data_IF_165216604232
#
_entry.id   IF_165216604232
#
_cell.length_a   1.000
_cell.length_b   1.000
_cell.length_c   1.000
_cell.angle_alpha   90.00
_cell.angle_beta   90.00
_cell.angle_gamma   90.00
#
_symmetry.space_group_name_H-M   'P 1'
#
loop_
_entity.id
_entity.type
_entity.pdbx_description
1 polymer ?
#
# COMPACT_ATOMS: atom_id res chain seq x y z
N UNK A 1 -23.49 -4.63 -4.85
CA UNK A 1 -22.12 -3.64 -5.47
C UNK A 1 -21.47 -4.63 -5.72
N UNK A 2 -20.50 -4.37 -6.97
CA UNK A 2 -18.75 -4.84 -7.16
C UNK A 2 -18.14 -5.38 -6.00
N UNK A 3 -17.82 -7.17 -5.97
CA UNK A 3 -17.01 -7.10 -5.04
C UNK A 3 -15.81 -6.23 -4.45
N UNK A 4 -15.34 -5.50 -4.84
CA UNK A 4 -14.06 -4.58 -4.90
C UNK A 4 -14.49 -3.34 -3.77
N UNK A 5 -15.87 -3.17 -3.84
CA UNK A 5 -16.36 -2.11 -3.31
C UNK A 5 -16.72 -2.27 -2.30
N UNK A 6 -17.24 -3.88 -2.22
CA UNK A 6 -17.59 -4.37 -0.57
C UNK A 6 -16.64 -4.40 0.31
N UNK A 7 -15.52 -4.62 -0.60
CA UNK A 7 -14.23 -5.03 0.25
C UNK A 7 -13.69 -3.67 0.79
N UNK A 8 -13.79 -2.63 -0.28
CA UNK A 8 -13.37 -1.27 0.48
C UNK A 8 -14.30 -0.72 1.48
N UNK A 9 -15.39 -0.99 1.36
CA UNK A 9 -16.38 -0.38 2.71
C UNK A 9 -15.66 -1.04 3.93
N UNK A 10 -16.08 -2.54 3.54
CA UNK A 10 -15.46 -3.29 4.89
C UNK A 10 -14.04 -2.56 5.03
N UNK A 11 -12.89 -2.71 4.75
CA UNK A 11 -11.87 -2.22 4.98
C UNK A 11 -11.81 -0.87 5.76
N UNK A 12 -12.82 -0.20 5.12
CA UNK A 12 -12.76 1.54 5.82
C UNK A 12 -13.30 1.48 7.22
N UNK A 13 -14.16 0.09 7.76
CA UNK A 13 -14.11 0.07 9.42
C UNK A 13 -13.35 -0.47 10.70
N UNK A 14 -11.83 -1.17 9.93
CA UNK A 14 -10.88 -1.70 10.28
C UNK A 14 -10.10 -0.72 11.54
N UNK A 15 -9.78 -0.48 12.38
CA UNK A 15 -8.81 0.25 13.15
C UNK A 15 -7.42 -0.13 12.88
N UNK A 16 -7.56 1.64 12.56
CA UNK A 16 -6.03 2.68 12.40
C UNK A 16 -6.12 2.86 10.76
N UNK A 17 -7.37 2.41 9.77
CA UNK A 17 -7.64 2.41 8.48
C UNK A 17 -7.82 3.86 8.57
N UNK A 18 -7.23 5.04 7.35
CA UNK A 18 -7.14 6.41 6.65
C UNK A 18 -8.00 6.31 5.51
N UNK A 19 -8.89 7.00 5.46
CA UNK A 19 -9.66 7.29 3.98
C UNK A 19 -8.86 8.66 3.89
N UNK A 20 -8.30 8.38 2.19
CA UNK A 20 -7.42 9.82 2.03
C UNK A 20 -8.91 11.09 1.16
N UNK A 21 -8.35 11.77 0.86
CA UNK A 21 -9.82 12.61 -0.60
C UNK A 21 -9.90 12.45 -1.55
N UNK A 22 -8.83 11.27 -1.94
CA UNK A 22 -8.94 10.38 -3.53
C UNK A 22 -9.57 9.03 -3.00
N UNK A 23 -9.94 8.45 -2.09
CA UNK A 23 -10.65 7.89 -1.67
C UNK A 23 -9.76 6.48 -1.49
N UNK A 24 -8.45 6.67 -1.36
CA UNK A 24 -7.08 5.84 -1.22
C UNK A 24 -7.38 5.17 0.58
N UNK A 25 -7.86 4.53 0.95
CA UNK A 25 -7.59 3.61 1.92
C UNK A 25 -6.13 3.04 2.56
N UNK A 26 -5.32 3.46 3.30
CA UNK A 26 -4.09 2.62 3.65
C UNK A 26 -4.32 2.52 5.75
N UNK A 27 -3.42 1.57 6.07
CA UNK A 27 -3.16 1.70 7.62
C UNK A 27 -1.74 1.96 7.95
N UNK A 28 -1.12 3.03 8.71
CA UNK A 28 0.40 2.34 9.41
C UNK A 28 0.57 1.29 10.03
N UNK A 29 1.67 0.41 9.63
CA UNK A 29 1.57 -0.57 10.92
C UNK A 29 2.53 0.07 11.52
N UNK A 30 3.57 0.67 11.15
CA UNK A 30 4.93 1.56 12.17
C UNK A 30 5.22 2.42 11.59
N UNK A 31 5.24 3.35 12.22
CA UNK A 31 5.81 5.12 12.08
C UNK A 31 6.92 4.93 11.89
N UNK A 32 7.81 5.45 10.28
CA UNK A 32 8.71 5.87 10.39
C UNK A 32 9.55 7.11 11.27
N UNK A 33 10.32 7.53 11.01
CA UNK A 33 11.20 8.55 11.77
C UNK A 33 11.99 9.56 10.26
N UNK A 34 12.20 8.84 9.59
CA UNK A 34 13.05 9.87 8.47
C UNK A 34 11.79 10.94 8.24
N UNK A 35 12.76 11.48 7.04
CA UNK A 35 11.80 12.71 6.36
C UNK A 35 10.82 11.54 5.02
N UNK A 36 9.61 12.66 5.31
CA UNK A 36 8.78 12.27 4.47
C UNK A 36 9.25 12.13 2.56
N UNK A 37 9.21 11.26 1.67
CA UNK A 37 9.94 11.44 0.22
C UNK A 37 9.25 12.61 -0.53
N UNK A 38 9.41 13.43 -1.05
CA UNK A 38 8.52 13.99 -2.42
C UNK A 38 8.90 13.17 -3.79
N UNK A 39 7.75 13.79 -4.40
CA UNK A 39 7.12 12.90 -5.79
C UNK A 39 8.42 12.25 -6.23
N UNK A 40 9.68 12.67 -6.57
CA UNK A 40 10.86 12.90 -7.00
C UNK A 40 11.79 11.70 -6.05
N UNK A 41 11.69 11.36 -4.58
CA UNK A 41 12.51 11.11 -4.36
C UNK A 41 13.07 9.41 -4.37
N UNK A 42 13.76 8.96 -4.77
CA UNK A 42 14.22 7.45 -4.79
C UNK A 42 13.46 7.09 -3.42
N UNK A 43 12.49 6.23 -3.84
CA UNK A 43 12.21 4.93 -2.16
C UNK A 43 12.89 3.63 -2.36
N UNK A 44 13.86 3.15 -1.83
CA UNK A 44 13.67 1.44 -1.97
C UNK A 44 12.95 0.84 -1.02
N UNK A 45 12.49 0.24 -1.36
CA UNK A 45 11.12 -0.57 -0.71
C UNK A 45 11.02 -1.97 -0.51
N UNK A 46 10.77 -2.80 0.29
CA UNK A 46 10.10 -3.83 0.26
C UNK A 46 8.23 -3.73 -0.15
N UNK A 47 7.88 -4.79 -0.75
CA UNK A 47 6.49 -5.02 -0.81
C UNK A 47 5.94 -6.27 -1.02
N UNK A 48 4.86 -6.39 -1.34
CA UNK A 48 3.52 -7.58 -1.72
C UNK A 48 2.18 -6.87 -1.50
N UNK A 49 2.14 -7.59 -3.26
CA UNK A 49 1.14 -7.15 -4.11
C UNK A 49 0.14 -8.55 -4.04
N UNK A 50 -0.88 -8.13 -3.43
CA UNK A 50 -2.26 -8.97 -3.77
C UNK A 50 -3.51 -8.50 -4.16
N UNK A 51 -4.55 -9.33 -4.78
CA UNK A 51 -5.92 -8.91 -5.40
C UNK A 51 -6.48 -9.39 -3.77
N UNK A 52 -7.69 -8.76 -3.79
CA UNK A 52 -9.11 -8.70 -3.10
C UNK A 52 -9.19 -10.14 -2.28
N UNK A 53 -8.67 -10.98 -3.16
CA UNK A 53 -9.06 -12.62 -3.18
C UNK A 53 -7.88 -12.82 -2.24
N UNK A 54 -6.84 -12.51 -1.63
CA UNK A 54 -5.12 -13.09 -1.44
C UNK A 54 -4.55 -13.65 -2.03
N UNK A 55 -4.72 -13.46 -3.51
CA UNK A 55 -4.03 -13.95 -4.69
C UNK A 55 -2.85 -12.91 -4.90
N UNK A 56 -1.51 -13.59 -4.54
CA UNK A 56 -0.16 -12.73 -4.73
C UNK A 56 -0.17 -12.82 -6.32
N UNK A 57 0.43 -11.52 -6.36
CA UNK A 57 0.37 -10.94 -7.95
C UNK A 57 1.95 -10.54 -7.92
N UNK A 58 2.70 -9.98 -7.05
CA UNK A 58 3.83 -9.38 -6.86
C UNK A 58 4.34 -8.73 -5.56
N UNK A 59 6.03 -9.61 -5.14
CA UNK A 59 6.35 -9.66 -4.15
C UNK A 59 8.01 -9.45 -3.98
N UNK A 60 8.34 -8.46 -3.86
CA UNK A 60 9.81 -8.46 -3.41
C UNK A 60 10.62 -9.01 -2.30
N UNK A 61 9.67 -9.62 -1.39
CA UNK A 61 9.89 -10.41 -0.56
C UNK A 61 10.70 -11.93 -1.50
N UNK A 62 9.80 -12.47 -1.83
CA UNK A 62 9.91 -13.29 -2.37
C UNK A 62 11.48 -13.19 -3.84
N UNK A 63 11.31 -11.99 -4.24
CA UNK A 63 12.96 -12.07 -5.01
C UNK A 63 13.81 -11.87 -4.09
N UNK A 64 13.70 -11.75 -2.89
CA UNK A 64 15.17 -11.68 -2.22
C UNK A 64 15.49 -10.00 -1.87
N UNK A 65 14.59 -9.06 -2.81
CA UNK A 65 15.79 -7.57 -3.02
C UNK A 65 14.65 -6.09 -3.25
N UNK A 66 14.77 -5.38 -2.38
CA UNK A 66 14.30 -4.10 -2.80
C UNK A 66 13.88 -3.66 -4.02
N UNK A 67 12.47 -3.01 -3.92
CA UNK A 67 12.84 -2.11 -5.59
C UNK A 67 12.96 -0.77 -5.08
N UNK A 68 13.56 -0.04 -6.20
CA UNK A 68 14.25 1.56 -6.17
C UNK A 68 12.56 2.04 -7.34
N UNK A 69 12.15 3.15 -6.96
CA UNK A 69 11.04 4.02 -7.45
C UNK A 69 10.54 4.75 -7.03
N UNK A 70 10.56 6.05 -7.47
CA UNK A 70 10.16 7.67 -7.06
C UNK A 70 8.42 7.52 -6.74
N UNK A 71 7.68 7.69 -5.94
CA UNK A 71 6.17 7.75 -6.02
C UNK A 71 5.53 8.38 -7.15
N UNK A 72 5.86 9.33 -8.52
CA UNK A 72 5.49 9.54 -9.10
C UNK A 72 5.56 8.42 -10.68
N UNK A 73 5.96 7.51 -10.18
CA UNK A 73 5.87 6.66 -11.28
C UNK A 73 4.68 5.73 -11.66
#
# INVERSE_FOLDING_TARGET
>A
APEGIQFLEAKKLEEGVVETASGLLYKEIRPGSGKTPTENSPCSCHYAGRLIDGTEFDSSYKRGAPLSFAPNQ
#
